data_IF_938206092389
#
_entry.id   IF_938206092389
#
_cell.length_a   1.000
_cell.length_b   1.000
_cell.length_c   1.000
_cell.angle_alpha   90.00
_cell.angle_beta   90.00
_cell.angle_gamma   90.00
#
_symmetry.space_group_name_H-M   'P 1'
#
loop_
_entity.id
_entity.type
_entity.pdbx_description
1 polymer ?
#
# COMPACT_ATOMS: atom_id res chain seq x y z
N UNK A 1 1.12 19.32 -32.33
CA UNK A 1 1.11 17.85 -31.46
C UNK A 1 0.97 18.09 -30.46
N UNK A 2 0.48 17.29 -29.14
CA UNK A 2 -0.84 17.65 -27.86
C UNK A 2 0.02 17.85 -26.98
N UNK A 3 0.09 19.47 -26.02
CA UNK A 3 0.57 19.63 -25.11
C UNK A 3 0.16 18.59 -23.95
N UNK A 4 1.01 17.92 -23.63
CA UNK A 4 1.01 17.39 -22.59
C UNK A 4 0.72 18.11 -21.28
N UNK A 5 0.09 18.49 -20.57
CA UNK A 5 -0.02 19.04 -19.42
C UNK A 5 0.33 18.25 -18.21
N UNK A 6 1.58 18.20 -17.80
CA UNK A 6 1.52 17.37 -16.48
C UNK A 6 0.78 17.73 -15.46
N UNK A 7 -0.25 17.04 -15.31
CA UNK A 7 -0.85 16.71 -14.13
C UNK A 7 -0.35 17.00 -12.85
N UNK A 8 -1.10 17.99 -12.15
CA UNK A 8 -0.70 18.75 -11.06
C UNK A 8 -0.82 17.29 -10.06
N UNK A 9 0.76 17.37 -9.98
CA UNK A 9 1.15 15.92 -8.13
C UNK A 9 -0.47 16.73 -6.93
N UNK A 10 -0.72 15.73 -7.22
CA UNK A 10 -1.28 16.14 -5.87
C UNK A 10 -0.51 15.68 -4.52
N UNK A 11 -0.87 15.86 -3.69
CA UNK A 11 -0.23 15.73 -2.24
C UNK A 11 -1.09 14.67 -2.14
N UNK A 12 -0.63 13.21 -2.59
CA UNK A 12 -1.23 11.97 -2.28
C UNK A 12 -1.16 11.62 -0.76
N UNK A 13 -2.20 11.46 -0.25
CA UNK A 13 -2.08 11.31 1.05
C UNK A 13 -2.56 9.77 1.46
N UNK A 14 -1.89 8.82 1.50
CA UNK A 14 -2.38 7.01 1.69
C UNK A 14 -2.76 7.17 3.12
N UNK A 15 -4.17 6.79 3.37
CA UNK A 15 -4.82 6.12 4.31
C UNK A 15 -4.65 4.96 4.75
N UNK A 16 -5.06 4.32 6.02
CA UNK A 16 -5.05 3.00 6.17
C UNK A 16 -6.59 2.62 6.95
N UNK A 17 -7.44 1.68 6.25
CA UNK A 17 -8.95 1.49 6.86
C UNK A 17 -8.20 0.35 7.34
N UNK A 18 -8.63 -0.07 8.98
CA UNK A 18 -8.45 -0.95 10.08
C UNK A 18 -9.47 -2.28 9.74
N UNK A 19 -10.76 -1.59 9.73
CA UNK A 19 -11.69 -2.32 9.21
C UNK A 19 -11.91 -3.47 8.24
N UNK A 20 -11.61 -2.69 6.77
CA UNK A 20 -11.36 -3.07 5.59
C UNK A 20 -9.95 -3.81 5.55
N UNK A 21 -8.84 -3.29 6.34
CA UNK A 21 -7.89 -4.10 5.94
C UNK A 21 -7.12 -3.70 4.55
N UNK A 22 -7.28 -2.29 3.81
CA UNK A 22 -6.52 -2.13 2.75
C UNK A 22 -6.50 -0.70 2.66
N UNK A 23 -5.88 0.03 1.68
CA UNK A 23 -5.37 1.70 1.68
C UNK A 23 -6.46 2.25 0.85
N UNK A 24 -6.45 3.79 1.60
CA UNK A 24 -7.59 4.18 0.81
C UNK A 24 -7.34 5.83 0.77
N UNK A 25 -7.47 6.55 -0.52
CA UNK A 25 -7.31 8.15 -1.07
C UNK A 25 -7.51 9.11 -0.47
N UNK A 26 -8.49 8.83 0.67
CA UNK A 26 -9.52 9.61 1.57
C UNK A 26 -9.50 9.05 2.69
N UNK A 27 -9.65 10.41 3.69
CA UNK A 27 -9.89 9.45 5.56
C UNK A 27 -11.17 9.12 5.72
N UNK A 28 -12.20 8.62 4.87
CA UNK A 28 -12.64 7.99 5.06
C UNK A 28 -12.63 7.16 3.95
N UNK A 29 -13.44 5.57 4.22
CA UNK A 29 -13.02 4.39 3.59
C UNK A 29 -14.49 3.93 2.68
N UNK A 30 -13.77 4.57 1.53
CA UNK A 30 -14.70 4.46 0.78
C UNK A 30 -15.52 2.44 0.52
N UNK A 31 -15.63 2.19 1.13
CA UNK A 31 -16.07 0.46 1.09
C UNK A 31 -16.81 0.66 2.34
N UNK A 32 -16.24 1.20 3.73
CA UNK A 32 -17.16 0.34 5.21
C UNK A 32 -17.52 1.87 5.48
N UNK A 33 -17.34 2.90 5.56
CA UNK A 33 -17.50 4.51 5.85
C UNK A 33 -16.70 4.68 7.00
N UNK A 34 -16.14 3.61 7.80
CA UNK A 34 -14.75 4.35 9.17
C UNK A 34 -14.20 5.20 8.70
N UNK A 35 -13.42 5.57 9.41
CA UNK A 35 -12.01 6.68 9.68
C UNK A 35 -10.72 6.16 9.75
N UNK A 36 -10.14 6.02 8.28
CA UNK A 36 -8.77 5.79 7.69
C UNK A 36 -7.71 6.63 8.42
N UNK A 37 -6.47 5.84 8.80
CA UNK A 37 -5.59 6.52 9.20
C UNK A 37 -4.68 7.31 8.36
N UNK A 38 -3.69 8.36 8.43
CA UNK A 38 -2.53 8.37 7.42
C UNK A 38 -1.46 8.08 7.58
N UNK A 39 -1.32 6.99 6.74
CA UNK A 39 0.34 6.31 6.68
C UNK A 39 1.57 6.87 5.87
N UNK A 40 1.23 7.59 4.64
CA UNK A 40 2.50 7.40 3.99
C UNK A 40 1.75 8.29 2.30
N UNK A 41 2.74 8.63 1.53
CA UNK A 41 2.64 9.20 0.64
C UNK A 41 2.12 8.25 -0.50
N UNK A 42 2.42 6.99 -1.22
CA UNK A 42 2.28 6.36 -1.69
C UNK A 42 2.21 5.01 -1.25
N UNK A 43 2.13 3.69 -1.61
CA UNK A 43 1.52 2.53 -1.49
C UNK A 43 1.52 1.49 -2.70
N UNK A 44 1.69 0.61 -2.69
CA UNK A 44 2.08 -0.10 -3.78
C UNK A 44 1.65 -1.74 -3.34
N UNK A 45 0.72 -2.56 -4.18
CA UNK A 45 0.78 -4.09 -3.51
C UNK A 45 1.61 -4.91 -3.84
N UNK A 46 1.99 -5.41 -3.14
CA UNK A 46 3.50 -6.90 -3.39
C UNK A 46 2.32 -7.82 -3.96
N UNK A 47 2.57 -8.46 -5.36
CA UNK A 47 2.09 -9.76 -6.15
C UNK A 47 2.36 -10.98 -5.81
N UNK A 48 2.60 -12.21 -5.24
CA UNK A 48 3.04 -13.10 -5.06
C UNK A 48 4.28 -13.60 -5.27
N UNK A 49 4.32 -13.01 -6.83
CA UNK A 49 5.73 -13.64 -7.24
C UNK A 49 6.94 -12.64 -6.55
N UNK A 50 6.53 -11.57 -6.30
CA UNK A 50 7.29 -10.17 -6.12
C UNK A 50 7.38 -10.79 -4.46
N UNK A 51 6.48 -11.47 -3.41
CA UNK A 51 6.84 -11.78 -2.38
C UNK A 51 7.75 -12.92 -2.57
N UNK A 52 7.18 -13.73 -2.89
CA UNK A 52 8.25 -14.69 -2.96
C UNK A 52 9.92 -14.80 -3.77
N UNK A 53 9.90 -13.59 -4.25
CA UNK A 53 11.31 -12.81 -4.78
C UNK A 53 11.83 -12.45 -3.49
N UNK A 54 11.61 -11.22 -2.54
CA UNK A 54 11.82 -10.57 -1.83
C UNK A 54 12.48 -11.63 -0.60
N UNK A 55 11.32 -12.99 0.03
CA UNK A 55 11.53 -13.97 0.66
C UNK A 55 13.23 -14.22 0.53
N UNK A 56 13.20 -15.28 -0.44
CA UNK A 56 14.46 -15.40 -1.19
C UNK A 56 15.24 -14.36 -0.75
N UNK A 57 15.48 -13.39 -1.41
CA UNK A 57 16.43 -11.93 -1.21
C UNK A 57 16.74 -11.75 0.22
N UNK A 58 15.90 -12.29 0.69
CA UNK A 58 16.55 -11.48 2.72
C UNK A 58 16.47 -12.80 3.25
N UNK A 59 16.33 -14.11 2.61
CA UNK A 59 16.47 -15.10 4.04
C UNK A 59 15.62 -15.26 4.73
N UNK A 60 14.29 -14.71 4.67
CA UNK A 60 13.23 -14.01 5.57
C UNK A 60 11.82 -14.40 5.00
N UNK A 61 11.23 -15.37 6.00
CA UNK A 61 9.53 -15.24 5.45
C UNK A 61 8.67 -13.82 6.06
N UNK A 62 7.86 -13.60 5.05
CA UNK A 62 6.95 -12.17 5.34
C UNK A 62 5.44 -13.38 5.76
N UNK A 63 5.05 -12.25 6.61
CA UNK A 63 3.44 -12.60 7.25
C UNK A 63 2.29 -12.72 6.34
N UNK A 64 2.34 -12.55 4.72
CA UNK A 64 1.49 -12.64 4.16
C UNK A 64 2.16 -12.89 2.69
N UNK A 65 1.62 -13.83 1.74
CA UNK A 65 2.47 -14.07 0.76
C UNK A 65 1.46 -13.33 -0.93
N UNK A 66 0.85 -11.90 -0.09
CA UNK A 66 0.54 -10.87 -1.63
C UNK A 66 -0.22 -10.35 -0.75
N UNK A 67 -0.53 -8.85 -1.34
CA UNK A 67 -1.60 -7.74 -1.57
C UNK A 67 -2.84 -8.01 -0.94
N UNK A 68 -3.65 -8.94 -1.24
CA UNK A 68 -4.63 -9.97 -0.57
C UNK A 68 -4.82 -9.91 0.88
N UNK A 69 -3.67 -10.43 0.99
CA UNK A 69 -2.86 -10.94 2.38
C UNK A 69 -2.17 -9.77 3.06
N UNK A 70 -2.78 -9.06 2.96
CA UNK A 70 -2.19 -7.29 3.46
C UNK A 70 -1.00 -7.34 3.27
N UNK A 71 0.18 -7.65 2.43
CA UNK A 71 1.67 -7.36 2.17
C UNK A 71 1.11 -6.07 1.07
N UNK A 72 2.01 -4.72 1.18
CA UNK A 72 1.97 -3.25 -0.03
C UNK A 72 3.56 -3.16 1.00
N UNK A 73 4.07 -2.21 -0.31
CA UNK A 73 5.19 -2.10 -0.06
C UNK A 73 5.55 -0.47 -0.26
N UNK A 74 6.34 0.16 0.09
CA UNK A 74 7.03 1.72 0.08
C UNK A 74 8.37 1.57 -0.56
N UNK A 75 8.86 2.15 -1.48
CA UNK A 75 10.07 1.64 -1.60
C UNK A 75 10.87 0.87 -1.02
N UNK A 76 11.60 0.69 -0.46
CA UNK A 76 12.29 -0.50 0.00
C UNK A 76 11.89 -0.75 1.84
N UNK A 77 10.63 -0.59 2.10
CA UNK A 77 10.09 -0.58 3.19
C UNK A 77 8.44 -1.69 2.81
N UNK A 78 8.46 -2.58 3.81
CA UNK A 78 7.58 -3.64 3.50
C UNK A 78 6.17 -3.07 4.89
N UNK A 79 5.31 -3.10 4.24
CA UNK A 79 4.00 -3.19 5.07
C UNK A 79 3.14 -4.08 5.00
N UNK A 80 2.89 -4.61 6.37
CA UNK A 80 2.05 -5.82 6.88
C UNK A 80 0.43 -4.78 7.29
N UNK A 81 -0.34 -5.23 7.16
CA UNK A 81 -1.94 -4.93 7.47
C UNK A 81 -1.81 -3.33 8.01
N UNK A 82 -1.64 -2.46 7.25
CA UNK A 82 -1.30 -0.95 7.21
C UNK A 82 0.21 -0.49 8.23
N UNK A 83 0.96 -1.01 8.66
CA UNK A 83 2.10 -1.51 9.52
C UNK A 83 3.53 -1.43 9.19
N UNK A 84 4.67 -0.69 9.05
CA UNK A 84 5.85 -0.91 8.68
C UNK A 84 6.62 -2.89 9.68
N UNK A 85 6.79 -2.94 8.93
CA UNK A 85 7.38 -4.41 9.20
C UNK A 85 9.16 -3.67 9.63
#
# INVERSE_FOLDING_TARGET
MKNVQRGRVMNNKIFWCRECNVPTLQRQCENCGSEAAKICSDLKPVFEKECKFLEKEMDKRLPGNSWQNGLWMRYKTIWFNGKRL
#
